data_IF_452127018934
#
_entry.id   IF_452127018934
#
_cell.length_a   1.000
_cell.length_b   1.000
_cell.length_c   1.000
_cell.angle_alpha   90.00
_cell.angle_beta   90.00
_cell.angle_gamma   90.00
#
_symmetry.space_group_name_H-M   'P 1'
#
loop_
_entity.id
_entity.type
_entity.pdbx_description
1 polymer ?
#
# COMPACT_ATOMS: atom_id res chain seq x y z
N UNK A 1 -40.92 -22.07 32.05
CA UNK A 1 -39.75 -22.11 31.91
C UNK A 1 -38.90 -22.56 30.26
N UNK A 2 -40.06 -23.31 29.31
CA UNK A 2 -39.07 -24.03 28.34
C UNK A 2 -39.34 -22.49 27.08
N UNK A 3 -40.07 -21.76 27.51
CA UNK A 3 -40.24 -20.56 26.30
C UNK A 3 -39.21 -19.30 26.91
N UNK A 4 -38.67 -19.41 28.10
CA UNK A 4 -37.56 -18.43 28.53
C UNK A 4 -36.27 -19.20 28.28
N UNK A 5 -36.30 -19.94 27.82
CA UNK A 5 -34.79 -20.62 27.78
C UNK A 5 -34.61 -21.03 25.86
N UNK A 6 -35.43 -21.10 25.39
CA UNK A 6 -35.68 -20.25 23.53
C UNK A 6 -35.11 -19.45 24.01
N UNK A 7 -35.49 -18.02 24.64
CA UNK A 7 -35.85 -16.65 24.07
C UNK A 7 -34.36 -16.56 24.30
N UNK A 8 -33.50 -17.36 25.60
CA UNK A 8 -32.46 -16.60 26.05
C UNK A 8 -31.68 -16.92 24.77
N UNK A 9 -31.43 -18.21 24.12
CA UNK A 9 -30.76 -18.88 23.03
C UNK A 9 -30.76 -18.02 21.87
N UNK A 10 -31.57 -17.53 21.70
CA UNK A 10 -32.07 -16.75 19.82
C UNK A 10 -31.13 -15.74 20.32
N UNK A 11 -31.34 -14.65 21.39
CA UNK A 11 -30.63 -13.47 21.81
C UNK A 11 -29.00 -13.50 21.53
N UNK A 12 -28.51 -14.69 22.65
CA UNK A 12 -27.04 -14.97 22.20
C UNK A 12 -26.22 -15.37 20.82
N UNK A 13 -27.45 -15.97 20.19
CA UNK A 13 -27.07 -16.34 18.42
C UNK A 13 -27.26 -14.75 17.83
N UNK A 14 -27.90 -13.73 18.45
CA UNK A 14 -27.86 -12.18 17.50
C UNK A 14 -26.38 -11.53 18.34
N UNK A 15 -25.92 -11.64 19.21
CA UNK A 15 -24.66 -10.75 19.13
C UNK A 15 -23.88 -12.00 18.95
N UNK A 16 -23.69 -13.10 18.49
CA UNK A 16 -22.29 -13.08 17.86
C UNK A 16 -22.49 -13.29 16.29
N UNK A 17 -23.17 -13.23 15.85
CA UNK A 17 -23.25 -12.30 14.75
C UNK A 17 -22.69 -10.99 14.59
N UNK A 18 -23.15 -9.81 15.68
CA UNK A 18 -22.77 -8.86 15.35
C UNK A 18 -21.28 -8.89 15.26
N UNK A 19 -20.20 -9.76 15.65
CA UNK A 19 -19.09 -9.57 16.47
C UNK A 19 -18.29 -9.66 15.07
N UNK A 20 -18.69 -10.24 14.13
CA UNK A 20 -18.05 -10.48 12.72
C UNK A 20 -18.58 -9.25 11.66
N UNK A 21 -19.37 -8.49 12.13
CA UNK A 21 -20.24 -6.79 11.08
C UNK A 21 -18.93 -5.85 11.00
N UNK A 22 -17.56 -6.20 10.84
CA UNK A 22 -16.30 -4.69 10.41
C UNK A 22 -17.21 -4.08 9.30
N UNK A 23 -18.36 -2.71 9.74
CA UNK A 23 -19.00 -2.22 8.52
C UNK A 23 -17.68 -1.17 8.30
N UNK A 24 -16.77 -1.29 8.02
CA UNK A 24 -16.33 -0.12 7.15
C UNK A 24 -17.10 0.63 5.83
N UNK A 25 -17.85 2.00 6.35
CA UNK A 25 -18.43 2.45 5.72
C UNK A 25 -17.33 3.42 4.95
N UNK A 26 -16.29 3.31 4.36
CA UNK A 26 -15.22 3.51 3.47
C UNK A 26 -15.33 2.75 1.95
N UNK A 27 -15.92 1.60 2.23
CA UNK A 27 -15.67 0.69 1.01
C UNK A 27 -16.96 0.32 0.48
N UNK A 28 -17.12 1.38 -0.45
CA UNK A 28 -18.38 1.67 -1.63
C UNK A 28 -18.42 0.38 -3.22
N UNK A 29 -17.54 -0.31 -3.31
CA UNK A 29 -17.00 -0.08 -4.60
C UNK A 29 -16.80 -2.12 -4.81
N UNK A 30 -16.55 -2.44 -5.82
CA UNK A 30 -16.62 -4.11 -6.22
C UNK A 30 -15.72 -3.99 -5.12
N UNK A 31 -15.59 -5.51 -4.76
CA UNK A 31 -14.02 -6.55 -3.97
C UNK A 31 -12.93 -6.11 -5.19
N UNK A 32 -11.33 -6.32 -4.78
CA UNK A 32 -10.38 -6.23 -5.88
C UNK A 32 -11.01 -7.53 -6.64
N UNK A 33 -10.87 -6.63 -8.44
CA UNK A 33 -10.05 -7.92 -9.18
C UNK A 33 -9.33 -8.96 -8.18
N UNK A 34 -8.99 -10.17 -8.11
CA UNK A 34 -8.08 -11.74 -7.39
C UNK A 34 -7.42 -11.62 -8.74
N UNK A 35 -7.26 -11.66 -9.78
CA UNK A 35 -6.56 -11.89 -10.88
C UNK A 35 -5.49 -10.26 -10.94
N UNK A 36 -5.49 -9.27 -11.25
CA UNK A 36 -4.96 -8.48 -11.15
C UNK A 36 -4.13 -7.93 -9.85
N UNK A 37 -5.24 -8.37 -8.95
CA UNK A 37 -4.04 -8.52 -7.31
C UNK A 37 -3.22 -9.96 -7.17
N UNK A 38 -3.09 -10.90 -8.11
CA UNK A 38 -2.25 -11.96 -8.26
C UNK A 38 -1.19 -11.36 -9.63
N UNK A 39 -1.53 -10.66 -10.46
CA UNK A 39 -0.53 -10.40 -11.18
C UNK A 39 0.20 -9.16 -10.79
N UNK A 40 -0.07 -8.12 -9.91
CA UNK A 40 0.80 -7.38 -8.72
C UNK A 40 1.38 -8.15 -7.59
N UNK A 41 1.16 -9.38 -7.13
CA UNK A 41 2.19 -9.41 -6.51
C UNK A 41 2.90 -10.39 -7.01
N UNK A 42 2.55 -11.21 -8.36
CA UNK A 42 3.58 -11.96 -9.28
C UNK A 42 4.92 -10.63 -9.83
N UNK A 43 4.48 -9.45 -10.28
CA UNK A 43 5.64 -8.60 -10.38
C UNK A 43 6.42 -8.18 -9.53
N UNK A 44 5.99 -8.31 -8.22
CA UNK A 44 7.15 -8.19 -7.16
C UNK A 44 8.67 -9.41 -6.79
N UNK A 45 9.40 -9.03 -7.66
CA UNK A 45 10.24 -9.74 -7.62
C UNK A 45 11.57 -9.72 -6.82
N UNK A 46 12.44 -10.74 -5.82
CA UNK A 46 13.95 -10.62 -5.16
C UNK A 46 14.60 -9.53 -5.94
N UNK A 47 14.67 -10.14 -7.27
CA UNK A 47 15.74 -9.30 -7.67
C UNK A 47 15.62 -8.04 -8.55
N UNK A 48 14.22 -7.49 -8.21
CA UNK A 48 13.47 -6.10 -8.62
C UNK A 48 14.01 -5.48 -7.43
N UNK A 49 13.87 -6.17 -6.16
CA UNK A 49 14.11 -5.40 -4.71
C UNK A 49 15.49 -5.41 -4.32
N UNK A 50 16.22 -6.26 -4.57
CA UNK A 50 17.73 -6.54 -4.73
C UNK A 50 18.15 -5.46 -5.57
N UNK A 51 17.68 -4.86 -6.68
CA UNK A 51 18.42 -3.59 -7.98
C UNK A 51 18.27 -2.73 -7.19
N UNK A 52 16.89 -2.40 -6.77
CA UNK A 52 16.81 -1.30 -5.95
C UNK A 52 17.72 -0.71 -4.73
N UNK A 53 17.79 -1.76 -3.79
CA UNK A 53 18.27 -2.03 -2.77
C UNK A 53 19.92 -1.55 -3.14
N UNK A 54 20.59 -2.20 -4.06
CA UNK A 54 22.08 -1.86 -4.51
C UNK A 54 22.45 -0.75 -4.79
N UNK A 55 21.50 -0.19 -5.90
CA UNK A 55 21.32 1.02 -6.32
C UNK A 55 21.29 2.30 -5.33
N UNK A 56 20.41 2.20 -4.32
CA UNK A 56 20.05 2.88 -3.37
C UNK A 56 20.79 3.15 -1.99
N UNK A 57 21.80 1.79 -1.89
CA UNK A 57 22.77 1.45 -1.16
C UNK A 57 24.70 2.05 -1.62
N UNK A 58 24.31 2.34 -2.65
CA UNK A 58 26.32 1.82 -3.20
C UNK A 58 26.74 3.75 -2.99
N UNK A 59 28.01 3.29 -2.26
CA UNK A 59 28.95 4.07 -2.02
C UNK A 59 28.71 5.48 -3.04
N UNK A 60 28.32 5.34 -4.12
CA UNK A 60 28.45 6.70 -5.05
C UNK A 60 26.98 7.41 -4.34
N UNK A 61 26.19 7.14 -4.02
CA UNK A 61 24.84 8.06 -3.21
C UNK A 61 25.41 8.89 -2.01
N UNK A 62 26.47 8.68 -1.36
CA UNK A 62 27.05 9.40 -0.67
C UNK A 62 26.32 9.61 1.06
N UNK A 63 25.36 8.74 0.96
CA UNK A 63 24.14 8.70 2.26
C UNK A 63 22.67 9.27 1.55
N UNK A 64 21.77 9.88 2.26
CA UNK A 64 20.77 10.05 2.02
C UNK A 64 19.64 11.35 2.21
N UNK A 65 20.48 11.90 3.48
CA UNK A 65 19.91 12.97 4.39
C UNK A 65 19.61 14.01 4.03
N UNK A 66 18.70 14.76 4.43
CA UNK A 66 18.17 15.85 3.79
C UNK A 66 18.87 17.21 3.32
N UNK A 67 19.12 17.91 2.24
CA UNK A 67 20.24 18.90 2.19
C UNK A 67 21.70 18.11 1.37
N UNK A 68 21.49 16.92 1.09
CA UNK A 68 22.82 16.87 1.16
C UNK A 68 22.87 16.24 -0.70
N UNK A 69 24.44 16.13 -1.15
CA UNK A 69 23.96 16.09 -2.30
C UNK A 69 23.49 14.31 -3.20
N UNK A 70 23.93 13.44 -1.84
CA UNK A 70 23.26 12.08 -1.89
C UNK A 70 21.95 11.95 -1.90
N UNK A 71 21.09 13.11 -1.64
CA UNK A 71 19.58 13.23 -1.56
C UNK A 71 19.11 14.01 -3.18
N UNK A 72 20.26 14.72 -3.67
CA UNK A 72 19.76 15.00 -4.93
C UNK A 72 20.14 13.86 -5.63
N UNK A 73 21.02 12.71 -5.83
CA UNK A 73 21.37 11.65 -6.49
C UNK A 73 19.66 10.44 -6.34
N UNK A 74 19.46 10.39 -4.87
CA UNK A 74 18.15 9.73 -4.74
C UNK A 74 17.12 10.04 -5.41
N UNK A 75 16.94 11.00 -5.33
CA UNK A 75 15.30 11.60 -5.89
C UNK A 75 15.66 11.66 -7.23
N UNK A 76 16.66 12.06 -7.72
CA UNK A 76 16.97 11.87 -9.51
C UNK A 76 16.19 10.32 -9.79
N UNK A 77 17.55 9.26 -8.76
CA UNK A 77 16.79 8.00 -8.89
C UNK A 77 15.36 7.66 -9.01
N UNK A 78 14.59 8.17 -7.80
CA UNK A 78 13.44 7.77 -8.38
C UNK A 78 12.51 7.93 -9.01
N UNK A 79 12.84 9.19 -9.36
CA UNK A 79 12.28 10.09 -10.93
C UNK A 79 12.41 8.92 -12.04
N UNK A 80 13.38 8.52 -12.27
CA UNK A 80 13.55 8.06 -13.16
C UNK A 80 13.10 6.34 -13.28
N UNK A 81 13.02 5.51 -11.95
CA UNK A 81 12.81 4.68 -12.10
C UNK A 81 10.84 4.12 -11.92
N UNK A 82 9.90 5.53 -11.43
CA UNK A 82 8.95 5.74 -11.57
C UNK A 82 8.26 6.24 -13.26
N UNK A 83 9.20 6.79 -13.35
CA UNK A 83 8.71 7.30 -15.17
C UNK A 83 9.13 6.45 -15.65
N UNK A 84 10.13 5.42 -15.96
CA UNK A 84 10.09 3.72 -16.29
C UNK A 84 9.32 3.25 -16.24
N UNK A 85 8.35 3.07 -14.97
CA UNK A 85 7.01 2.19 -14.48
C UNK A 85 5.83 2.66 -15.13
N UNK A 86 6.21 3.98 -15.95
CA UNK A 86 5.32 4.60 -16.68
C UNK A 86 4.28 5.45 -15.61
N UNK A 87 4.56 5.67 -14.80
CA UNK A 87 3.96 6.38 -13.85
C UNK A 87 4.20 8.03 -14.38
N UNK A 88 3.13 8.85 -13.76
CA UNK A 88 3.13 10.41 -13.85
C UNK A 88 3.74 10.97 -12.88
N UNK A 89 3.55 12.41 -13.03
CA UNK A 89 4.42 13.10 -11.70
C UNK A 89 3.16 13.19 -11.24
N UNK A 90 2.58 13.57 -9.72
CA UNK A 90 1.80 14.03 -9.08
C UNK A 90 1.18 15.35 -8.37
N UNK A 91 2.23 16.19 -8.52
CA UNK A 91 1.59 17.43 -7.97
C UNK A 91 1.07 18.06 -8.69
N UNK A 92 0.55 19.25 -8.65
CA UNK A 92 -0.72 19.96 -9.28
C UNK A 92 0.44 20.54 -10.58
N UNK A 93 1.42 20.91 -10.32
CA UNK A 93 2.27 21.73 -11.62
C UNK A 93 2.63 20.44 -12.34
N UNK A 94 2.75 18.98 -11.89
CA UNK A 94 3.68 18.28 -12.72
C UNK A 94 4.75 17.71 -12.61
N UNK A 95 5.25 18.36 -11.78
CA UNK A 95 6.78 18.22 -10.82
C UNK A 95 6.51 16.67 -9.81
N UNK A 96 7.81 16.24 -9.95
CA UNK A 96 7.48 14.81 -8.88
C UNK A 96 7.69 14.94 -7.95
N UNK A 97 8.82 16.33 -6.74
CA UNK A 97 9.09 16.82 -5.67
C UNK A 97 8.13 17.47 -5.33
N UNK A 98 7.29 17.44 -4.28
CA UNK A 98 6.71 18.34 -3.38
C UNK A 98 7.29 19.58 -2.27
N UNK A 99 7.09 20.86 -2.69
CA UNK A 99 7.86 21.56 -2.38
C UNK A 99 7.14 21.42 -0.46
N UNK A 100 8.10 21.32 0.52
CA UNK A 100 7.95 21.45 1.84
C UNK A 100 8.43 22.64 2.42
#
# INVERSE_FOLDING_TARGET
MKTFSRLLATAAALVLAACTIEHNPGRTGPGPDTAAVRRAADAITSDGLLSGIAALSHDSMEGRAPGTPGEDRTVAYLERVFAAAGLRPGNPDGTWVQTV
#
